data_IF_780993128927
#
_entry.id   IF_780993128927
#
_cell.length_a   1.000
_cell.length_b   1.000
_cell.length_c   1.000
_cell.angle_alpha   90.00
_cell.angle_beta   90.00
_cell.angle_gamma   90.00
#
_symmetry.space_group_name_H-M   'P 1'
#
loop_
_entity.id
_entity.type
_entity.pdbx_description
1 polymer ?
#
# COMPACT_ATOMS: atom_id res chain seq x y z
N UNK A 1 10.34 13.08 -1.22
CA UNK A 1 11.70 13.44 -0.61
C UNK A 1 11.41 15.07 0.40
N UNK A 2 10.50 15.62 0.23
CA UNK A 2 10.83 16.88 0.58
C UNK A 2 10.58 17.07 1.52
N UNK A 3 9.73 16.35 2.72
CA UNK A 3 9.77 16.43 4.32
C UNK A 3 10.43 15.36 4.50
N UNK A 4 11.27 14.85 4.25
CA UNK A 4 12.08 13.86 5.32
C UNK A 4 13.69 15.24 5.47
N UNK A 5 13.86 14.78 7.03
CA UNK A 5 14.72 15.41 7.59
C UNK A 5 16.05 14.30 7.97
N UNK A 6 17.19 14.43 8.31
CA UNK A 6 18.11 13.79 8.42
C UNK A 6 18.55 12.15 7.85
N UNK A 7 20.11 12.64 7.87
CA UNK A 7 20.54 11.19 6.69
C UNK A 7 20.64 9.97 7.55
N UNK A 8 21.44 10.21 8.40
CA UNK A 8 21.33 8.63 9.51
C UNK A 8 20.24 8.11 9.93
N UNK A 9 19.49 8.99 10.53
CA UNK A 9 18.50 9.01 11.38
C UNK A 9 16.98 9.37 10.70
N UNK A 10 16.70 9.07 9.65
CA UNK A 10 15.48 9.44 8.65
C UNK A 10 14.38 10.26 9.43
N UNK A 11 13.59 11.61 9.48
CA UNK A 11 12.27 11.47 10.28
C UNK A 11 11.45 12.55 9.59
N UNK A 12 10.30 12.74 9.98
CA UNK A 12 9.17 13.65 9.32
C UNK A 12 8.94 14.66 10.72
N UNK A 13 9.36 16.12 10.64
CA UNK A 13 8.96 17.26 11.78
C UNK A 13 7.47 17.74 11.50
N UNK A 14 7.16 17.53 12.72
CA UNK A 14 5.93 17.42 12.84
C UNK A 14 5.21 19.48 12.03
N UNK A 15 6.23 20.46 12.30
CA UNK A 15 6.20 21.48 11.75
C UNK A 15 6.01 21.16 10.24
N UNK A 16 7.06 20.25 9.38
CA UNK A 16 6.87 20.11 7.71
C UNK A 16 5.75 19.92 7.46
N UNK A 17 4.91 18.63 8.28
CA UNK A 17 3.79 17.82 8.50
C UNK A 17 2.79 19.24 7.68
N UNK A 18 2.43 19.81 8.63
CA UNK A 18 1.65 21.08 9.00
C UNK A 18 1.28 22.03 7.93
N UNK A 19 2.89 22.09 7.25
CA UNK A 19 2.88 23.14 6.52
C UNK A 19 2.68 22.45 5.30
N UNK A 20 2.05 21.15 5.30
CA UNK A 20 2.68 20.43 3.64
C UNK A 20 0.69 20.56 2.81
N UNK A 21 1.14 21.53 1.89
CA UNK A 21 -0.62 22.31 1.48
C UNK A 21 -0.61 20.57 -0.07
N UNK A 22 -1.75 20.05 0.17
CA UNK A 22 -2.15 19.11 -0.75
C UNK A 22 -3.47 19.75 -1.61
N UNK A 23 -3.36 19.20 -2.63
CA UNK A 23 -4.53 19.62 -3.45
C UNK A 23 -5.39 18.03 -3.49
N UNK A 24 -6.80 18.44 -3.13
CA UNK A 24 -7.63 17.18 -3.25
C UNK A 24 -9.07 18.19 -3.94
N UNK A 25 -10.06 16.85 -4.09
CA UNK A 25 -11.46 17.34 -4.53
C UNK A 25 -12.09 17.92 -3.63
N UNK A 26 -12.75 19.27 -3.89
CA UNK A 26 -13.22 19.97 -2.45
C UNK A 26 -14.72 18.83 -2.13
N UNK A 27 -15.09 18.15 -3.40
CA UNK A 27 -16.30 17.53 -3.07
C UNK A 27 -16.31 16.25 -1.78
N UNK A 28 -17.11 16.34 -1.26
CA UNK A 28 -16.78 14.80 -0.43
C UNK A 28 -16.99 13.39 -0.89
N UNK A 29 -18.33 13.23 -2.20
CA UNK A 29 -18.71 12.12 -2.19
C UNK A 29 -17.71 11.85 -3.50
N UNK A 30 -17.09 12.88 -4.02
CA UNK A 30 -16.01 12.67 -5.20
C UNK A 30 -14.68 12.01 -4.17
N UNK A 31 -14.45 12.23 -3.13
CA UNK A 31 -13.38 12.06 -2.82
C UNK A 31 -13.57 10.32 -1.81
N UNK A 32 -14.89 10.16 -1.61
CA UNK A 32 -15.45 8.83 -0.90
C UNK A 32 -15.57 7.90 -2.85
N UNK A 33 -15.76 8.34 -3.61
CA UNK A 33 -15.61 7.29 -5.06
C UNK A 33 -13.98 7.10 -5.13
N UNK A 34 -13.36 8.02 -5.54
CA UNK A 34 -11.41 8.05 -5.66
C UNK A 34 -12.16 7.17 -4.28
N UNK A 35 -11.49 6.74 -2.90
CA UNK A 35 -11.54 6.24 -1.74
C UNK A 35 -11.95 4.81 -2.34
N UNK A 36 -13.05 4.53 -2.83
CA UNK A 36 -13.46 3.48 -2.86
C UNK A 36 -12.86 2.59 -3.92
N UNK A 37 -12.66 3.19 -5.17
CA UNK A 37 -12.07 2.42 -6.24
C UNK A 37 -10.65 2.24 -5.55
N UNK A 38 -10.19 3.00 -5.34
CA UNK A 38 -8.37 2.44 -4.66
C UNK A 38 -8.51 1.68 -3.71
N UNK A 39 -9.58 1.45 -2.83
CA UNK A 39 -9.85 0.10 -1.43
C UNK A 39 -10.35 -0.81 -2.47
N UNK A 40 -10.78 -1.33 -3.55
CA UNK A 40 -10.95 -2.39 -4.47
C UNK A 40 -9.96 -2.70 -4.82
N UNK A 41 -9.09 -2.06 -5.40
CA UNK A 41 -8.32 -2.38 -6.28
C UNK A 41 -6.77 -2.69 -5.15
N UNK A 42 -6.81 -2.47 -3.96
CA UNK A 42 -6.19 -2.66 -2.74
C UNK A 42 -6.37 -4.26 -2.29
N UNK A 43 -7.58 -4.25 -2.45
CA UNK A 43 -8.62 -5.28 -1.75
C UNK A 43 -7.87 -6.79 -3.03
N UNK A 44 -8.05 -6.28 -4.20
CA UNK A 44 -7.73 -7.27 -5.43
C UNK A 44 -6.14 -7.23 -5.17
N UNK A 45 -5.21 -6.70 -5.02
CA UNK A 45 -3.80 -6.81 -4.79
C UNK A 45 -3.47 -7.98 -3.62
N UNK A 46 -4.01 -7.57 -2.79
CA UNK A 46 -3.80 -8.57 -1.32
C UNK A 46 -4.50 -9.86 -1.96
N UNK A 47 -5.61 -10.12 -2.17
CA UNK A 47 -5.66 -11.24 -2.96
C UNK A 47 -5.34 -12.20 -3.29
N UNK A 48 -4.79 -11.59 -4.89
CA UNK A 48 -4.00 -12.11 -5.31
C UNK A 48 -2.30 -12.47 -4.70
N UNK A 49 -1.71 -11.74 -3.73
CA UNK A 49 -0.98 -11.93 -2.93
C UNK A 49 -1.04 -13.16 -1.95
N UNK A 50 -2.33 -13.21 -1.77
CA UNK A 50 -2.69 -14.52 -0.77
C UNK A 50 -2.58 -15.90 -1.72
N UNK A 51 -2.92 -15.88 -3.00
CA UNK A 51 -3.03 -16.75 -3.82
C UNK A 51 -2.16 -17.43 -4.11
N UNK A 52 -1.47 -15.93 -4.52
CA UNK A 52 0.19 -16.52 -4.81
C UNK A 52 1.15 -16.97 -3.64
N UNK A 53 1.16 -16.83 -2.46
CA UNK A 53 1.70 -17.59 -1.13
C UNK A 53 1.18 -19.08 -1.53
N UNK A 54 -0.15 -19.53 -1.14
CA UNK A 54 -0.69 -20.87 -1.46
C UNK A 54 -0.28 -21.42 -2.26
N UNK A 55 -0.03 -20.74 -3.71
CA UNK A 55 0.24 -21.34 -5.04
C UNK A 55 2.05 -22.05 -4.40
N UNK A 56 2.54 -21.27 -4.17
CA UNK A 56 4.12 -21.22 -3.85
C UNK A 56 4.47 -22.61 -2.71
N UNK A 57 3.50 -22.28 -1.67
CA UNK A 57 3.50 -23.45 -0.75
C UNK A 57 2.90 -24.61 -1.37
N UNK A 58 2.02 -24.87 -2.32
CA UNK A 58 1.44 -26.10 -2.71
C UNK A 58 2.33 -26.30 -3.70
N UNK A 59 3.14 -25.85 -4.64
CA UNK A 59 4.15 -26.17 -5.47
C UNK A 59 5.13 -27.02 -4.89
N UNK A 60 5.79 -26.48 -3.54
CA UNK A 60 6.28 -27.13 -2.59
C UNK A 60 6.33 -28.16 -2.21
N UNK A 61 4.95 -28.06 -1.79
CA UNK A 61 4.60 -29.87 -1.12
C UNK A 61 4.24 -30.57 -2.06
N UNK A 62 4.13 -30.29 -3.60
CA UNK A 62 4.10 -31.14 -4.61
C UNK A 62 5.49 -31.38 -4.78
N UNK A 63 6.57 -30.84 -4.79
CA UNK A 63 7.74 -31.04 -5.58
C UNK A 63 8.77 -31.84 -4.12
N UNK A 64 8.17 -31.89 -3.21
CA UNK A 64 8.27 -32.96 -1.85
C UNK A 64 7.73 -34.49 -1.75
N UNK A 65 6.39 -34.22 -1.94
CA UNK A 65 6.23 -35.88 -2.25
C UNK A 65 6.84 -36.65 -3.17
N UNK A 66 6.64 -35.96 -4.52
CA UNK A 66 7.65 -36.10 -5.96
C UNK A 66 9.12 -36.70 -5.57
N UNK A 67 9.56 -36.47 -4.30
CA UNK A 67 10.90 -37.22 -3.96
C UNK A 67 10.91 -38.12 -3.28
#
# INVERSE_FOLDING_TARGET
MRLRVGSGLPNIQKKALKSFSLSYPQDISEQQKIAEILSIADQEIETLQRKLECLKLEKGALMQRLL
#
